data_IF_804911256174
#
_entry.id   IF_804911256174
#
_cell.length_a   1.000
_cell.length_b   1.000
_cell.length_c   1.000
_cell.angle_alpha   90.00
_cell.angle_beta   90.00
_cell.angle_gamma   90.00
#
_symmetry.space_group_name_H-M   'P 1'
#
loop_
_entity.id
_entity.type
_entity.pdbx_description
1 polymer ?
#
# COMPACT_ATOMS: atom_id res chain seq x y z
N UNK A 1 -5.61 -7.96 -32.37
CA UNK A 1 -6.62 -7.45 -32.72
C UNK A 1 -5.53 -5.96 -32.21
N UNK A 2 -5.19 -4.70 -32.75
CA UNK A 2 -4.40 -3.56 -32.20
C UNK A 2 -4.85 -3.23 -30.83
N UNK A 3 -5.65 -3.04 -30.81
CA UNK A 3 -6.59 -2.34 -29.11
C UNK A 3 -5.97 -3.05 -27.95
N UNK A 4 -6.07 -4.60 -28.27
CA UNK A 4 -6.11 -5.62 -27.24
C UNK A 4 -4.42 -5.47 -26.72
N UNK A 5 -3.55 -5.24 -27.91
CA UNK A 5 -2.26 -5.42 -27.58
C UNK A 5 -1.45 -4.11 -27.22
N UNK A 6 -1.69 -3.20 -27.42
CA UNK A 6 -1.64 -1.74 -27.26
C UNK A 6 -2.32 -1.55 -25.03
N UNK A 7 -3.03 -2.29 -25.02
CA UNK A 7 -3.74 -2.02 -23.50
C UNK A 7 -2.90 -3.25 -22.66
N UNK A 8 -2.66 -4.24 -23.22
CA UNK A 8 -1.89 -5.20 -22.85
C UNK A 8 -0.40 -4.62 -22.59
N UNK A 9 0.27 -4.07 -23.08
CA UNK A 9 1.26 -3.28 -23.08
C UNK A 9 1.46 -1.97 -21.75
N UNK A 10 0.38 -1.28 -21.88
CA UNK A 10 -0.08 -0.31 -20.84
C UNK A 10 -0.03 -1.10 -19.60
N UNK A 11 -0.31 -1.97 -19.50
CA UNK A 11 -1.12 -2.64 -18.60
C UNK A 11 0.31 -3.07 -17.58
N UNK A 12 1.12 -3.84 -18.37
CA UNK A 12 2.77 -3.81 -17.97
C UNK A 12 3.48 -2.69 -17.40
N UNK A 13 3.13 -1.11 -18.64
CA UNK A 13 4.06 -0.60 -18.56
C UNK A 13 3.94 0.39 -16.77
N UNK A 14 2.64 0.49 -16.64
CA UNK A 14 2.08 1.61 -16.18
C UNK A 14 2.63 1.34 -14.31
N UNK A 15 2.37 -0.35 -13.99
CA UNK A 15 2.68 -0.62 -12.83
C UNK A 15 4.02 -0.41 -12.24
N UNK A 16 4.81 -0.59 -13.47
CA UNK A 16 6.34 0.00 -13.09
C UNK A 16 6.85 1.56 -13.14
N UNK A 17 5.95 2.22 -13.72
CA UNK A 17 6.23 3.40 -13.69
C UNK A 17 5.89 4.55 -12.45
N UNK A 18 4.78 3.61 -11.73
CA UNK A 18 4.16 4.08 -10.38
C UNK A 18 5.31 4.15 -9.42
N UNK A 19 5.57 2.75 -9.93
CA UNK A 19 6.94 1.89 -8.66
C UNK A 19 8.11 3.39 -8.91
N UNK A 20 8.55 3.73 -9.36
CA UNK A 20 9.40 4.86 -9.65
C UNK A 20 9.00 6.58 -8.66
N UNK A 21 7.55 6.78 -9.12
CA UNK A 21 6.78 7.62 -8.50
C UNK A 21 6.55 7.47 -7.26
N UNK A 22 6.39 5.81 -7.09
CA UNK A 22 6.23 5.75 -5.39
C UNK A 22 7.86 6.30 -4.65
N UNK A 23 8.86 5.53 -5.29
CA UNK A 23 10.30 6.13 -4.60
C UNK A 23 10.36 8.03 -4.31
N UNK A 24 10.10 8.76 -5.50
CA UNK A 24 10.09 9.59 -5.55
C UNK A 24 9.33 10.70 -4.86
N UNK A 25 8.35 9.83 -4.45
CA UNK A 25 7.14 10.53 -2.57
C UNK A 25 7.58 9.90 -1.63
N UNK A 26 8.19 8.81 -1.52
CA UNK A 26 9.08 8.38 -0.24
C UNK A 26 10.00 9.70 0.03
N UNK A 27 11.03 9.91 -1.06
CA UNK A 27 12.10 10.59 -1.18
C UNK A 27 11.57 12.08 -0.42
N UNK A 28 10.28 12.17 -1.12
CA UNK A 28 9.85 14.03 -0.28
C UNK A 28 9.77 13.89 1.21
N UNK A 29 8.72 12.92 1.25
CA UNK A 29 8.47 12.49 2.56
C UNK A 29 9.41 12.28 3.56
N UNK A 30 10.84 11.52 3.63
CA UNK A 30 12.07 11.41 3.80
C UNK A 30 12.28 12.69 4.46
N UNK A 31 12.40 13.49 3.19
CA UNK A 31 13.29 15.03 4.21
C UNK A 31 12.00 15.65 4.80
N UNK A 32 10.90 15.50 4.87
CA UNK A 32 9.86 15.97 5.56
C UNK A 32 9.52 15.67 6.89
N UNK A 33 10.02 14.30 6.76
CA UNK A 33 9.21 13.04 7.92
C UNK A 33 7.74 13.57 7.84
N UNK A 34 7.01 12.18 8.36
CA UNK A 34 5.92 12.01 8.39
C UNK A 34 4.72 13.15 9.47
N UNK A 35 3.22 13.53 9.51
CA UNK A 35 2.69 14.55 10.03
C UNK A 35 2.55 13.71 11.40
N UNK A 36 1.97 14.15 12.41
CA UNK A 36 1.17 13.98 13.75
C UNK A 36 -0.03 14.39 13.77
N UNK A 37 -1.24 13.69 14.52
CA UNK A 37 -2.70 14.03 13.95
C UNK A 37 -2.87 15.53 14.92
N UNK A 38 -1.70 15.73 15.98
CA UNK A 38 -2.39 17.05 16.44
C UNK A 38 -1.68 18.52 15.53
N UNK A 39 -0.75 18.04 14.44
CA UNK A 39 -0.45 19.34 13.36
C UNK A 39 0.83 19.98 14.48
N UNK A 40 1.29 19.84 15.34
CA UNK A 40 1.95 20.11 16.38
C UNK A 40 3.62 19.85 16.08
N UNK A 41 4.45 20.72 16.52
CA UNK A 41 6.09 20.24 16.25
C UNK A 41 6.19 18.91 16.56
N UNK A 42 7.07 18.43 15.55
CA UNK A 42 7.16 17.27 16.10
C UNK A 42 8.25 16.42 16.65
N UNK A 43 9.25 17.62 16.59
CA UNK A 43 10.56 17.07 17.11
C UNK A 43 10.79 16.88 18.57
N UNK A 44 9.74 17.26 19.76
CA UNK A 44 9.85 16.90 20.79
C UNK A 44 9.84 15.98 21.29
N UNK A 45 9.24 14.62 20.74
CA UNK A 45 8.84 12.99 20.81
C UNK A 45 8.69 12.52 19.78
N UNK A 46 10.47 12.75 19.29
CA UNK A 46 10.31 11.28 17.94
C UNK A 46 10.58 10.48 18.82
N UNK A 47 9.99 9.00 18.20
CA UNK A 47 10.19 7.40 18.81
C UNK A 47 11.01 6.45 17.29
N UNK A 48 11.76 5.79 17.25
CA UNK A 48 12.49 5.37 16.20
C UNK A 48 11.69 4.17 15.46
N UNK A 49 11.63 4.38 14.22
CA UNK A 49 10.71 3.48 13.26
C UNK A 49 10.58 1.96 13.91
N UNK A 50 11.84 1.43 13.64
CA UNK A 50 12.12 -0.09 14.35
C UNK A 50 12.00 0.21 15.97
N UNK A 51 11.58 -0.45 16.68
CA UNK A 51 10.48 -1.22 16.29
C UNK A 51 9.15 -0.93 16.55
N UNK A 52 8.56 0.25 16.97
CA UNK A 52 7.33 0.54 17.42
C UNK A 52 6.35 0.69 16.06
N UNK A 53 6.56 0.89 14.59
CA UNK A 53 5.78 1.40 13.21
C UNK A 53 5.96 -0.19 12.75
N UNK A 54 7.12 -0.78 12.94
CA UNK A 54 7.20 -2.14 12.24
C UNK A 54 6.43 -2.53 12.78
N UNK A 55 6.05 -2.98 13.97
CA UNK A 55 5.45 -4.26 14.46
C UNK A 55 3.80 -3.45 14.40
N UNK A 56 3.10 -2.25 14.27
CA UNK A 56 2.31 -1.72 13.76
C UNK A 56 1.73 -1.39 12.66
N UNK A 57 2.76 -1.75 11.50
CA UNK A 57 2.38 -2.00 10.49
C UNK A 57 2.14 -3.53 9.68
N UNK A 58 2.68 -4.68 10.27
CA UNK A 58 2.67 -5.93 10.83
C UNK A 58 1.44 -6.37 11.00
N UNK A 59 1.07 -5.88 12.18
CA UNK A 59 -0.07 -5.69 12.67
C UNK A 59 -1.30 -5.59 11.14
N UNK A 60 -1.34 -4.48 11.16
CA UNK A 60 -2.26 -4.08 9.89
C UNK A 60 -2.62 -4.40 8.54
N UNK A 61 -1.49 -5.47 8.04
CA UNK A 61 -0.92 -6.13 6.90
C UNK A 61 -1.78 -7.22 7.15
N UNK A 62 -1.50 -8.11 8.51
CA UNK A 62 -2.06 -8.91 8.99
C UNK A 62 -3.76 -8.87 8.95
N UNK A 63 -3.95 -7.86 9.20
CA UNK A 63 -5.56 -7.42 9.00
C UNK A 63 -6.24 -7.19 7.60
N UNK A 64 -5.69 -6.84 6.87
CA UNK A 64 -5.76 -6.56 4.97
C UNK A 64 -5.78 -7.73 4.71
N UNK A 65 -4.69 -8.50 5.16
CA UNK A 65 -4.64 -9.97 4.26
C UNK A 65 -5.51 -10.81 4.47
N UNK A 66 -6.26 -10.79 6.12
CA UNK A 66 -7.75 -11.58 6.92
C UNK A 66 -8.44 -11.43 6.19
N UNK A 67 -8.80 -10.07 5.90
CA UNK A 67 -10.07 -9.46 5.09
C UNK A 67 -10.20 -9.92 4.15
N UNK A 68 -9.01 -9.75 2.93
CA UNK A 68 -8.91 -10.10 1.40
C UNK A 68 -9.16 -11.73 1.29
N UNK A 69 -8.54 -12.33 2.18
CA UNK A 69 -8.81 -14.20 2.25
C UNK A 69 -10.32 -14.56 2.44
N UNK A 70 -10.61 -13.45 3.33
CA UNK A 70 -11.84 -14.04 3.86
C UNK A 70 -12.96 -13.54 2.60
N UNK A 71 -13.05 -12.36 1.84
CA UNK A 71 -13.78 -11.94 1.17
C UNK A 71 -13.66 -12.94 0.08
N UNK A 72 -11.78 -13.72 -0.67
CA UNK A 72 -11.92 -14.26 -1.70
C UNK A 72 -12.60 -15.36 -1.90
N UNK A 73 -12.69 -16.18 -0.33
CA UNK A 73 -13.15 -17.50 0.53
C UNK A 73 -14.78 -17.36 0.20
N UNK A 74 -15.14 -16.20 0.42
CA UNK A 74 -16.80 -15.97 0.43
C UNK A 74 -17.51 -16.22 -0.98
N UNK A 75 -16.80 -14.51 -1.85
CA UNK A 75 -17.07 -15.13 -2.85
C UNK A 75 -17.01 -15.99 -4.14
N UNK A 76 -15.94 -17.02 -3.64
CA UNK A 76 -15.76 -18.28 -4.61
C UNK A 76 -16.45 -19.08 -4.00
N UNK A 77 -17.15 -19.05 -2.73
CA UNK A 77 -18.20 -20.07 -2.21
C UNK A 77 -19.78 -19.35 -2.63
N UNK A 78 -19.67 -18.30 -2.31
CA UNK A 78 -20.93 -17.67 -3.60
C UNK A 78 -21.52 -17.48 -4.73
N UNK A 79 -20.16 -17.93 -5.66
CA UNK A 79 -19.93 -17.93 -6.88
C UNK A 79 -20.14 -19.48 -7.31
N UNK A 80 -19.91 -20.32 -6.47
CA UNK A 80 -19.90 -21.85 -6.90
C UNK A 80 -21.30 -22.17 -5.97
N UNK A 81 -22.65 -21.47 -5.47
CA UNK A 81 -23.69 -21.81 -5.51
C UNK A 81 -24.27 -21.97 -6.92
N UNK A 82 -25.18 -23.17 -7.10
CA UNK A 82 -25.83 -23.71 -8.32
C UNK A 82 -27.17 -22.43 -8.40
#
# INVERSE_FOLDING_TARGET
NATLTRFFAFHFLLPLSLLHLLIIHLLFLHQTGSNNPLGTIKNIDKIPFHPYFTYKDILGILIILFLLTFLNTLFTLFSRRP
#
